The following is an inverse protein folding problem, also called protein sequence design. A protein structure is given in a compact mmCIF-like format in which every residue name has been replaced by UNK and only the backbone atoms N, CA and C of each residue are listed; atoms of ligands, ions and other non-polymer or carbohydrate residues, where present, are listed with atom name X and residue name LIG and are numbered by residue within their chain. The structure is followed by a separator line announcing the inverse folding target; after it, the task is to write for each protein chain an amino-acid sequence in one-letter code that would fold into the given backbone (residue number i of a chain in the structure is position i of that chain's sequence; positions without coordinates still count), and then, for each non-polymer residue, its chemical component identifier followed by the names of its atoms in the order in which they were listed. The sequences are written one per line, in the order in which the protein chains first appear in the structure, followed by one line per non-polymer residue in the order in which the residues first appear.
data_IF_338437346367
#
_entry.id   IF_338437346367
#
_cell.length_a   1.000
_cell.length_b   1.000
_cell.length_c   1.000
_cell.angle_alpha   90.00
_cell.angle_beta   90.00
_cell.angle_gamma   90.00
#
_symmetry.space_group_name_H-M   'P 1'
#
loop_
_entity.id
_entity.type
_entity.pdbx_description
1 polymer ?
#
# COMPACT_ATOMS: atom_id res chain seq x y z
N UNK A 1 -12.81 4.07 -6.33
CA UNK A 1 -11.75 4.37 -4.98
C UNK A 1 -11.35 5.45 -6.54
N UNK A 2 -10.60 6.59 -6.23
CA UNK A 2 -10.73 7.60 -6.98
C UNK A 2 -9.18 8.59 -6.99
N UNK A 3 -9.07 8.28 -5.39
CA UNK A 3 -7.83 8.98 -5.20
C UNK A 3 -7.20 8.11 -4.08
N UNK A 4 -6.08 7.68 -3.58
CA UNK A 4 -5.35 7.55 -2.52
C UNK A 4 -4.68 8.19 -1.92
N UNK A 5 -5.06 8.38 -0.50
CA UNK A 5 -4.78 9.50 0.44
C UNK A 5 -4.54 8.81 1.59
N UNK A 6 -3.02 9.11 2.27
CA UNK A 6 -2.14 8.28 3.34
C UNK A 6 -1.72 9.41 4.30
N UNK A 7 -1.62 8.57 5.24
CA UNK A 7 -0.67 9.42 6.54
C UNK A 7 -0.21 8.63 7.61
N UNK A 8 1.03 8.30 7.19
CA UNK A 8 1.70 7.49 8.46
C UNK A 8 2.52 8.04 9.14
N UNK A 9 2.39 7.96 10.59
CA UNK A 9 3.42 8.85 11.99
C UNK A 9 4.52 7.48 12.60
N UNK A 10 5.41 7.82 12.66
CA UNK A 10 6.20 7.04 13.31
C UNK A 10 5.59 7.11 14.98
N UNK A 11 5.50 5.92 15.96
CA UNK A 11 5.67 6.28 16.73
C UNK A 11 6.74 5.79 17.64
N UNK A 12 7.51 4.90 17.12
CA UNK A 12 8.89 5.28 17.76
C UNK A 12 9.75 4.88 16.73
N UNK A 13 11.43 4.45 16.91
CA UNK A 13 12.58 4.31 15.66
C UNK A 13 12.02 3.15 14.75
N UNK A 14 11.14 2.35 15.58
CA UNK A 14 10.96 0.70 14.88
C UNK A 14 9.77 0.62 14.78
N UNK A 15 8.65 1.11 14.90
CA UNK A 15 7.31 1.22 14.84
C UNK A 15 6.76 2.47 14.14
N UNK A 16 5.56 2.20 13.29
CA UNK A 16 4.88 3.52 12.51
C UNK A 16 3.68 2.78 11.96
N UNK A 17 2.35 3.49 12.22
CA UNK A 17 0.80 3.59 12.12
C UNK A 17 0.81 4.45 11.27
N UNK A 18 -0.17 4.08 10.05
CA UNK A 18 -0.25 4.50 8.59
C UNK A 18 -1.94 4.45 8.77
N UNK A 19 -3.20 5.54 8.37
CA UNK A 19 -4.51 5.78 7.88
C UNK A 19 -4.10 6.08 6.57
N UNK A 20 -5.09 6.14 5.76
CA UNK A 20 -5.89 6.23 4.74
C UNK A 20 -7.66 6.17 4.62
N UNK A 21 -7.67 7.13 3.50
CA UNK A 21 -8.89 7.17 3.54
C UNK A 21 -9.32 8.15 1.54
N UNK A 22 -10.26 7.52 1.49
CA UNK A 22 -10.56 8.25 -0.35
C UNK A 22 -11.67 9.21 0.10
N UNK A 23 -10.64 10.70 -0.23
CA UNK A 23 -11.28 11.73 0.14
C UNK A 23 -12.22 12.16 -1.11
N UNK A 24 -11.65 11.12 -1.98
CA UNK A 24 -12.69 11.41 -3.64
C UNK A 24 -13.82 11.26 -3.10
N UNK A 25 -14.03 9.47 -2.96
CA UNK A 25 -14.86 8.88 -2.86
C UNK A 25 -15.89 9.62 -1.24
N UNK A 26 -15.61 10.36 -0.08
CA UNK A 26 -16.15 10.67 0.61
C UNK A 26 -17.14 11.93 -0.28
N UNK A 27 -16.91 12.73 -1.23
CA UNK A 27 -17.71 13.73 -1.98
C UNK A 27 -18.34 13.22 -3.53
N UNK A 28 -18.24 12.31 -3.67
CA UNK A 28 -18.84 11.14 -5.18
C UNK A 28 -19.44 10.09 -4.88
N UNK A 29 -19.37 9.15 -3.67
CA UNK A 29 -19.93 8.16 -3.65
C UNK A 29 -21.39 8.38 -2.94
N UNK A 30 -22.25 8.15 -4.41
CA UNK A 30 -23.31 8.06 -3.83
C UNK A 30 -24.03 7.00 -3.58
N UNK A 31 -23.52 5.63 -3.15
CA UNK A 31 -24.29 4.52 -2.54
C UNK A 31 -22.54 3.86 -1.80
N UNK A 32 -22.66 3.15 -0.57
CA UNK A 32 -21.25 2.96 -0.05
C UNK A 32 -20.27 4.19 0.39
N UNK A 33 -20.00 3.64 1.82
CA UNK A 33 -18.71 5.08 2.71
C UNK A 33 -17.67 4.73 1.72
N UNK A 34 -16.72 5.45 2.51
CA UNK A 34 -15.46 5.65 1.89
C UNK A 34 -14.22 4.38 1.99
N UNK A 35 -13.45 4.32 0.95
CA UNK A 35 -12.07 3.22 1.61
C UNK A 35 -11.71 4.32 2.55
N UNK A 36 -11.28 3.10 3.61
CA UNK A 36 -10.38 3.63 4.73
C UNK A 36 -9.29 2.28 4.75
N UNK A 37 -8.45 2.89 5.08
CA UNK A 37 -7.07 1.32 5.21
C UNK A 37 -6.43 1.87 6.35
N UNK A 38 -6.43 1.14 7.28
CA UNK A 38 -5.15 1.21 8.67
C UNK A 38 -4.24 0.21 8.56
N UNK A 39 -2.86 0.62 8.62
CA UNK A 39 -1.68 -0.08 8.78
C UNK A 39 -0.86 -0.01 10.33
N UNK A 40 0.28 -1.02 10.40
CA UNK A 40 0.66 -0.85 11.86
C UNK A 40 2.00 -1.62 11.05
N UNK A 41 3.57 -1.09 11.44
CA UNK A 41 4.45 -1.65 10.44
C UNK A 41 5.30 -1.20 11.93
N UNK A 42 6.45 -2.64 11.81
CA UNK A 42 7.72 -2.88 12.50
C UNK A 42 8.56 -3.35 11.68
N UNK A 43 9.75 -2.40 11.75
CA UNK A 43 11.21 -2.38 11.01
C UNK A 43 12.49 -1.96 12.06
N UNK A 44 13.24 -2.66 11.64
CA UNK A 44 14.86 -2.81 12.11
C UNK A 44 16.27 -3.13 10.87
N UNK A 45 17.07 -2.51 11.71
CA UNK A 45 17.95 -2.60 10.65
C UNK A 45 19.29 -3.86 11.26
N UNK A 46 19.18 -4.62 10.29
CA UNK A 46 20.57 -6.13 10.70
C UNK A 46 21.97 -5.85 10.55
N UNK A 47 22.13 -4.60 9.84
CA UNK A 47 23.18 -4.21 9.18
C UNK A 47 22.94 -2.20 8.73
N UNK A 48 24.07 -1.44 8.30
CA UNK A 48 23.63 -0.30 7.21
C UNK A 48 23.14 -0.69 6.51
N UNK A 49 22.97 -1.67 5.36
CA UNK A 49 22.91 -2.14 4.47
C UNK A 49 21.35 -2.92 4.39
N UNK A 50 21.31 -3.75 4.99
CA UNK A 50 19.85 -4.88 5.38
C UNK A 50 19.53 -4.37 6.41
N UNK A 51 17.55 -4.41 5.94
CA UNK A 51 16.47 -3.90 7.13
C UNK A 51 16.16 -5.15 6.78
N UNK A 52 14.80 -5.45 8.06
CA UNK A 52 13.71 -6.13 8.23
C UNK A 52 12.54 -5.94 8.56
N UNK A 53 11.35 -5.76 8.15
CA UNK A 53 10.18 -5.67 8.87
C UNK A 53 9.32 -6.21 8.71
N UNK A 54 7.78 -6.03 8.86
CA UNK A 54 6.59 -6.59 8.81
C UNK A 54 5.29 -5.80 9.32
N UNK A 55 4.42 -6.29 8.58
CA UNK A 55 3.69 -5.00 8.21
C UNK A 55 1.98 -6.24 8.22
N UNK A 56 1.22 -5.24 9.24
CA UNK A 56 -0.11 -5.70 9.28
C UNK A 56 -1.40 -4.46 8.99
N UNK A 57 -2.00 -4.47 7.59
CA UNK A 57 -2.86 -3.70 6.65
C UNK A 57 -4.54 -4.29 6.88
N UNK A 58 -5.16 -3.60 7.19
CA UNK A 58 -6.80 -3.92 7.52
C UNK A 58 -6.71 -2.57 6.26
N UNK A 59 -7.99 -3.34 5.46
CA UNK A 59 -8.35 -2.25 3.84
C UNK A 59 -9.83 -2.67 4.05
N UNK A 60 -10.95 -1.67 4.46
CA UNK A 60 -12.72 -2.09 3.97
C UNK A 60 -13.35 -2.09 2.25
N UNK A 61 -11.87 -2.58 1.22
CA UNK A 61 -12.38 -2.17 0.06
C UNK A 61 -12.30 -4.17 -0.37
N UNK A 62 -13.47 -4.28 -1.03
CA UNK A 62 -12.95 -5.86 -1.53
C UNK A 62 -12.08 -5.47 -2.49
N UNK A 63 -10.68 -6.20 -2.11
CA UNK A 63 -9.84 -6.88 -3.49
C UNK A 63 -10.87 -6.94 -4.71
N UNK A 64 -10.19 -7.01 -5.83
CA UNK A 64 -10.42 -7.14 -7.28
C UNK A 64 -10.10 -8.97 -6.86
N UNK A 65 -11.29 -9.78 -6.60
CA UNK A 65 -11.05 -11.37 -6.76
C UNK A 65 -12.41 -11.99 -6.36
N UNK A 66 -12.85 -12.26 -6.97
CA UNK A 66 -13.58 -13.72 -7.67
C UNK A 66 -14.48 -14.55 -6.71
N UNK A 67 -13.51 -13.99 -5.19
CA UNK A 67 -13.89 -14.98 -4.10
C UNK A 67 -15.68 -15.15 -4.17
N UNK A 68 -16.11 -16.18 -4.67
CA UNK A 68 -17.54 -16.42 -4.74
C UNK A 68 -18.03 -16.76 -3.38
N UNK A 69 -18.42 -15.65 -2.67
CA UNK A 69 -18.98 -15.84 -1.19
C UNK A 69 -20.05 -16.48 -1.22
N UNK A 70 -20.55 -17.87 -0.42
CA UNK A 70 -21.08 -18.75 -0.42
C UNK A 70 -22.83 -17.99 -0.32
N UNK A 71 -24.05 -18.72 -0.88
CA UNK A 71 -25.14 -18.50 -0.84
C UNK A 71 -25.13 -18.12 1.09
N UNK A 72 -26.02 -17.43 1.14
CA UNK A 72 -26.06 -17.00 2.60
C UNK A 72 -25.04 -16.73 3.45
N UNK A 73 -24.19 -16.49 3.02
CA UNK A 73 -23.30 -15.29 3.48
C UNK A 73 -23.06 -13.82 3.58
N UNK A 74 -22.54 -13.36 4.62
CA UNK A 74 -22.76 -12.12 4.31
C UNK A 74 -21.60 -11.42 3.87
N UNK A 75 -21.00 -10.49 2.77
CA UNK A 75 -20.11 -10.45 2.03
C UNK A 75 -18.84 -10.17 3.30
N UNK A 76 -17.80 -9.91 3.44
CA UNK A 76 -16.26 -9.75 3.94
C UNK A 76 -16.67 -8.06 4.26
N UNK A 77 -16.82 -7.26 4.96
CA UNK A 77 -16.66 -5.69 5.07
C UNK A 77 -15.15 -4.91 4.55
N UNK A 78 -13.76 -5.64 4.51
CA UNK A 78 -12.83 -5.53 3.78
C UNK A 78 -11.83 -7.01 4.12
N UNK A 79 -10.37 -7.02 4.03
CA UNK A 79 -9.45 -7.79 3.90
C UNK A 79 -8.25 -7.29 4.70
N UNK A 80 -7.56 -8.34 5.49
CA UNK A 80 -6.31 -7.87 6.08
C UNK A 80 -5.37 -8.63 5.48
N UNK A 81 -3.86 -8.27 5.40
CA UNK A 81 -2.89 -8.40 5.01
C UNK A 81 -1.80 -8.26 5.56
N UNK A 82 -0.95 -9.32 6.16
CA UNK A 82 0.41 -9.60 6.84
C UNK A 82 1.41 -9.75 6.05
N UNK A 83 2.61 -8.66 5.93
CA UNK A 83 3.38 -8.96 4.81
C UNK A 83 4.87 -8.81 5.99
N UNK A 84 6.02 -9.45 5.70
CA UNK A 84 7.60 -9.60 5.86
C UNK A 84 8.07 -8.83 4.59
N UNK A 85 8.83 -8.28 5.19
CA UNK A 85 9.76 -7.42 3.95
C UNK A 85 11.15 -7.12 4.55
N UNK A 86 12.33 -7.25 3.49
CA UNK A 86 13.46 -7.33 3.49
C UNK A 86 13.75 -6.38 2.30
N UNK A 87 15.04 -4.86 3.08
CA UNK A 87 15.27 -3.99 1.99
C UNK A 87 17.08 -3.94 2.29
N UNK A 88 17.49 -3.97 0.68
CA UNK A 88 18.72 -3.86 0.81
C UNK A 88 18.84 -2.39 0.62
N UNK A 89 20.00 -1.75 0.96
CA UNK A 89 20.00 -0.20 0.74
C UNK A 89 20.27 0.49 2.05
N UNK A 90 20.62 2.34 1.46
CA UNK A 90 20.81 2.69 2.13
C UNK A 90 20.03 4.17 2.36
N UNK A 91 20.57 5.40 2.68
CA UNK A 91 19.13 6.34 2.74
C UNK A 91 19.29 6.77 1.50
N UNK A 92 20.12 6.38 0.32
CA UNK A 92 19.82 6.65 -0.99
C UNK A 92 19.49 6.08 -1.76
N UNK A 93 19.63 4.80 -1.76
CA UNK A 93 19.45 4.00 -2.87
C UNK A 93 18.78 2.83 -1.96
N UNK A 94 17.27 2.37 -2.31
CA UNK A 94 16.77 0.94 -1.59
C UNK A 94 16.06 0.45 -2.42
N UNK A 95 16.43 -0.67 -2.08
CA UNK A 95 15.15 -1.95 -2.82
C UNK A 95 14.68 -3.02 -1.61
N UNK A 96 13.41 -3.13 -1.76
CA UNK A 96 12.42 -3.80 -0.76
C UNK A 96 11.64 -4.68 -1.17
N UNK A 97 11.72 -5.87 -1.07
CA UNK A 97 11.16 -7.36 -1.51
C UNK A 97 9.75 -7.77 0.03
N UNK A 98 8.96 -7.30 -0.58
CA UNK A 98 7.91 -7.98 0.68
C UNK A 98 7.53 -9.33 0.05
N UNK A 99 6.47 -10.24 1.09
CA UNK A 99 5.50 -10.73 0.89
C UNK A 99 5.35 -11.23 1.70
N UNK A 100 4.32 -11.69 1.59
CA UNK A 100 2.71 -12.09 2.40
C UNK A 100 1.39 -13.11 2.49
N UNK A 101 0.19 -12.97 2.65
CA UNK A 101 -1.05 -13.25 2.81
C UNK A 101 -1.55 -12.29 3.02
N UNK A 102 -2.49 -11.97 2.24
CA UNK A 102 -4.31 -11.48 2.35
C UNK A 102 -5.26 -12.65 3.27
N UNK A 103 -5.82 -12.22 3.54
CA UNK A 103 -7.10 -12.89 4.63
C UNK A 103 -8.56 -11.69 4.40
N UNK A 104 -9.38 -12.15 4.01
CA UNK A 104 -10.93 -11.70 4.02
C UNK A 104 -11.83 -11.51 5.36
N UNK A 105 -11.24 -12.01 6.48
CA UNK A 105 -11.59 -12.46 7.35
C UNK A 105 -12.57 -13.40 7.53
N UNK A 106 -12.88 -14.03 6.41
CA UNK A 106 -13.64 -15.25 6.66
C UNK A 106 -13.06 -16.49 6.19
N UNK A 107 -13.39 -17.65 6.55
CA UNK A 107 -12.52 -19.09 5.85
C UNK A 107 -12.59 -18.96 4.07
N UNK A 108 -12.64 -17.83 3.75
CA UNK A 108 -12.96 -18.18 1.87
C UNK A 108 -11.85 -17.50 1.38
N UNK A 109 -10.66 -16.72 1.60
CA UNK A 109 -9.75 -16.20 0.53
C UNK A 109 -8.48 -16.25 1.61
N UNK A 110 -7.11 -17.47 1.27
CA UNK A 110 -6.09 -16.99 1.58
C UNK A 110 -5.50 -17.01 0.09
N UNK A 111 -4.82 -15.48 -0.38
CA UNK A 111 -4.34 -15.33 -1.22
C UNK A 111 -2.63 -14.65 -1.01
N UNK A 112 -1.64 -15.33 -1.47
CA UNK A 112 -0.60 -14.68 -1.31
C UNK A 112 -0.64 -13.30 -2.11
N UNK A 113 0.64 -12.45 -1.29
CA UNK A 113 1.12 -11.35 -2.37
C UNK A 113 2.37 -10.80 -1.86
N UNK A 114 2.53 -10.45 -3.24
CA UNK A 114 4.37 -10.05 -3.12
C UNK A 114 4.67 -8.47 -3.67
N UNK A 115 5.39 -7.89 -3.22
CA UNK A 115 5.43 -6.56 -3.60
C UNK A 115 7.21 -6.48 -3.92
N UNK A 116 7.76 -5.70 -5.10
CA UNK A 116 8.79 -5.32 -5.30
C UNK A 116 8.94 -3.46 -5.29
N UNK A 117 9.28 -3.03 -3.86
CA UNK A 117 9.65 -1.80 -4.27
C UNK A 117 10.97 -1.11 -4.34
N UNK A 118 11.10 0.62 -5.26
CA UNK A 118 12.31 0.61 -5.06
C UNK A 118 12.34 2.62 -5.24
N UNK A 119 13.77 2.71 -4.27
CA UNK A 119 13.50 4.26 -4.04
C UNK A 119 14.85 4.69 -4.75
N UNK A 120 15.46 5.86 -5.24
CA UNK A 120 16.38 6.38 -5.39
C UNK A 120 16.37 7.66 -5.22
N UNK A 121 17.79 8.71 -4.78
CA UNK A 121 17.82 9.55 -4.65
C UNK A 121 18.26 10.38 -5.44
N UNK A 122 17.61 11.24 -6.54
CA UNK A 122 18.32 12.24 -7.00
C UNK A 122 18.40 13.55 -6.94
N UNK A 123 17.84 13.99 -6.16
CA UNK A 123 17.97 15.17 -5.27
C UNK A 123 18.49 15.59 -3.41
N UNK A 124 19.30 16.44 -2.95
CA UNK A 124 18.71 16.41 -1.70
C UNK A 124 18.30 15.87 -0.98
N UNK A 125 16.92 16.45 -1.03
CA UNK A 125 15.34 16.67 -0.76
C UNK A 125 14.60 16.03 -1.37
N UNK A 126 15.08 14.86 -3.03
CA UNK A 126 14.39 14.05 -3.79
C UNK A 126 13.93 13.16 -4.31
N UNK A 127 13.46 12.22 -3.61
CA UNK A 127 13.45 10.52 -4.47
C UNK A 127 12.65 10.21 -5.15
N UNK A 128 13.34 9.46 -6.28
CA UNK A 128 11.74 8.71 -7.15
C UNK A 128 11.84 7.30 -6.30
N UNK A 129 9.97 7.35 -6.64
CA UNK A 129 9.96 5.88 -5.38
C UNK A 129 8.57 5.31 -6.90
N UNK A 130 9.40 3.64 -6.67
CA UNK A 130 8.26 2.59 -7.48
C UNK A 130 7.72 1.34 -6.54
N UNK A 131 6.50 1.01 -6.87
CA UNK A 131 6.66 -0.48 -6.11
C UNK A 131 5.25 -1.00 -6.98
N UNK A 132 5.92 -2.23 -7.55
CA UNK A 132 5.32 -3.62 -8.01
C UNK A 132 4.24 -4.54 -7.07
N UNK A 133 2.82 -4.64 -6.61
CA UNK A 133 2.09 -5.77 -6.59
C UNK A 133 1.71 -6.76 -6.89
N UNK A 134 1.74 -7.81 -6.70
CA UNK A 134 1.17 -8.86 -7.16
C UNK A 134 0.33 -9.51 -6.64
N UNK A 135 -0.91 -9.85 -6.19
CA UNK A 135 -2.27 -10.07 -5.79
C UNK A 135 -2.36 -12.04 -6.16
N UNK A 136 -1.81 -12.74 -5.94
CA UNK A 136 -2.20 -13.92 -6.58
C UNK A 136 -3.40 -14.99 -5.95
N UNK A 137 -4.49 -14.61 -6.74
CA UNK A 137 -5.93 -15.25 -6.09
C UNK A 137 -5.91 -16.10 -7.01
N UNK A 138 -6.82 -17.60 -6.59
CA UNK A 138 -7.04 -18.93 -7.45
C UNK A 138 -7.86 -18.04 -8.75
N UNK A 139 -8.63 -17.23 -9.14
CA UNK A 139 -9.18 -17.03 -9.91
C UNK A 139 -8.84 -16.06 -10.79
N UNK A 140 -8.06 -15.05 -10.00
CA UNK A 140 -7.44 -14.21 -11.38
C UNK A 140 -6.28 -13.16 -10.31
N UNK A 141 -5.01 -13.19 -10.96
CA UNK A 141 -4.34 -12.49 -10.46
C UNK A 141 -4.37 -11.05 -10.95
N UNK A 142 -4.01 -10.30 -9.87
CA UNK A 142 -4.32 -9.15 -9.69
C UNK A 142 -3.02 -7.90 -9.30
N UNK A 143 -2.58 -7.50 -10.60
CA UNK A 143 -1.30 -6.63 -10.30
C UNK A 143 -1.44 -5.12 -10.29
N UNK A 144 -0.63 -4.39 -9.67
CA UNK A 144 -0.81 -2.66 -9.56
C UNK A 144 0.74 -2.75 -9.71
N UNK A 145 0.59 -1.32 -10.11
CA UNK A 145 2.12 -0.30 -9.92
C UNK A 145 2.16 1.06 -9.62
N UNK A 146 3.25 1.68 -8.97
CA UNK A 146 2.84 2.95 -8.96
C UNK A 146 4.37 3.31 -9.00
N UNK A 147 4.26 4.57 -9.39
CA UNK A 147 5.47 5.50 -9.75
C UNK A 147 5.06 6.96 -9.13
N UNK A 148 6.02 7.13 -9.09
CA UNK A 148 6.21 9.42 -8.28
C UNK A 148 7.01 9.50 -7.68
N UNK A 149 7.21 10.79 -6.96
CA UNK A 149 8.29 11.08 -6.05
C UNK A 149 8.19 10.92 -4.62
N UNK A 150 8.91 11.04 -4.12
CA UNK A 150 8.83 11.66 -2.32
C UNK A 150 9.72 12.91 -2.01
N UNK A 151 9.21 14.09 -1.40
CA UNK A 151 9.75 14.98 -0.79
C UNK A 151 10.67 14.77 0.75
N UNK A 152 11.25 15.37 0.95
CA UNK A 152 11.73 14.89 2.27
C UNK A 152 12.04 16.43 2.68
N UNK A 153 11.36 16.95 4.58
CA UNK A 153 12.17 17.68 4.95
C UNK A 153 12.51 17.15 5.92
N UNK A 154 12.25 17.90 7.07
CA UNK A 154 13.30 17.70 8.61
C UNK A 154 12.47 16.82 8.98
N UNK A 155 11.25 16.62 9.73
CA UNK A 155 10.23 15.69 9.74
C UNK A 155 8.71 15.62 9.58
N UNK A 156 8.78 16.19 7.78
CA UNK A 156 7.95 15.49 6.61
C UNK A 156 8.61 14.97 5.66
N UNK A 157 7.99 13.66 5.12
CA UNK A 157 8.30 13.42 3.62
C UNK A 157 6.54 13.50 2.98
N UNK A 158 6.59 14.01 1.99
CA UNK A 158 5.41 13.65 0.92
C UNK A 158 5.87 13.16 0.11
N UNK A 159 5.10 11.90 -0.18
CA UNK A 159 4.70 11.40 -1.95
C UNK A 159 3.79 11.34 -2.74
N UNK A 160 4.32 11.98 -4.17
CA UNK A 160 3.40 11.72 -4.90
C UNK A 160 3.32 11.03 -5.98
N UNK A 161 2.17 10.92 -6.78
CA UNK A 161 2.45 10.08 -7.86
C UNK A 161 0.92 9.51 -8.51
N UNK A 162 1.28 8.16 -9.58
CA UNK A 162 0.23 7.74 -9.85
C UNK A 162 0.56 5.84 -9.65
N UNK A 163 -0.12 5.08 -9.21
CA UNK A 163 -0.86 3.82 -9.31
C UNK A 163 -1.76 3.83 -10.46
N UNK A 164 -0.95 2.59 -11.26
CA UNK A 164 -1.66 1.94 -12.63
C UNK A 164 -1.88 0.84 -12.27
N UNK A 165 -3.37 0.28 -12.27
CA UNK A 165 -3.52 -1.25 -12.76
C UNK A 165 -4.24 -1.25 -14.04
N UNK A 166 -4.63 -2.38 -14.62
CA UNK A 166 -5.06 -2.95 -15.78
C UNK A 166 -6.87 -3.04 -15.68
N UNK A 167 -7.23 -2.25 -14.36
CA UNK A 167 -8.81 -3.25 -14.68
C UNK A 167 -9.31 -2.07 -13.86
N UNK A 168 -8.92 -0.79 -12.79
CA UNK A 168 -9.41 0.12 -11.97
C UNK A 168 -8.63 1.66 -12.29
N UNK A 169 -7.35 1.71 -12.49
CA UNK A 169 -6.78 2.75 -12.34
C UNK A 169 -7.28 3.69 -14.00
N UNK A 170 -7.20 2.71 -14.69
CA UNK A 170 -7.62 3.14 -15.83
C UNK A 170 -9.03 3.78 -16.34
N UNK A 171 -9.99 3.55 -15.48
CA UNK A 171 -11.77 4.22 -15.55
C UNK A 171 -11.22 5.53 -14.13
N UNK A 172 -10.31 5.83 -13.87
CA UNK A 172 -9.93 7.13 -13.10
C UNK A 172 -9.21 8.22 -13.92
N UNK A 173 -8.20 7.79 -14.64
CA UNK A 173 -7.79 8.48 -15.45
C UNK A 173 -6.62 7.40 -16.64
N UNK A 174 -6.68 8.06 -17.79
CA UNK A 174 -6.09 7.33 -18.70
C UNK A 174 -4.22 7.08 -18.35
N UNK A 175 -3.70 7.73 -17.23
CA UNK A 175 -2.61 7.84 -16.72
C UNK A 175 -2.19 7.23 -15.56
N UNK A 176 -3.26 6.59 -14.72
CA UNK A 176 -3.48 6.04 -13.06
C UNK A 176 -4.57 6.56 -12.45
N UNK A 177 -4.48 6.32 -11.24
CA UNK A 177 -5.28 6.39 -9.90
C UNK A 177 -3.83 7.40 -9.60
N UNK A 178 -4.09 8.82 -9.12
CA UNK A 178 -3.42 10.25 -8.37
C UNK A 178 -3.30 9.34 -7.06
N UNK A 179 -2.07 9.41 -6.15
CA UNK A 179 -2.00 9.20 -4.75
C UNK A 179 -1.17 10.40 -4.58
N UNK A 180 -1.57 10.76 -3.34
CA UNK A 180 -0.88 11.67 -1.61
C UNK A 180 -0.61 10.74 -0.41
N UNK A 181 0.83 11.26 -0.19
CA UNK A 181 1.36 10.18 0.81
C UNK A 181 1.88 11.01 1.76
N UNK A 182 1.38 11.17 3.22
CA UNK A 182 2.71 12.16 3.89
C UNK A 182 3.08 10.94 5.04
N UNK A 183 4.56 10.95 5.45
CA UNK A 183 4.68 10.52 6.76
C UNK A 183 5.35 11.40 7.37
N UNK A 184 4.88 11.42 8.94
CA UNK A 184 5.29 12.66 9.98
C UNK A 184 6.64 11.61 10.59
N UNK A 185 7.57 12.37 11.59
CA UNK A 185 8.26 11.84 12.23
C UNK A 185 9.02 10.39 12.18
N UNK A 186 9.88 10.13 10.88
CA UNK A 186 10.40 9.34 10.48
C UNK A 186 11.67 9.02 10.06
#
# INVERSE_FOLDING_TARGET
MVSLNTMAYGLTEALSVVGAIDLVSLIRARAGGPMYLGRMQVSGSTSELFHLGASLTYMNARVPVGATVADGVAPPPGFFMGMAMCTIGDKDDQLTLAGGWMHDGRRAGRAPVVSLGGTLRVFANVMLVTEHWIFMDPERDFMAHSFGARILGDELAIDVGLAYDKEYSVKVTEAGMPFLSATLNF
#
